data_IF_535752848804
#
_entry.id   IF_535752848804
#
_cell.length_a   1.000
_cell.length_b   1.000
_cell.length_c   1.000
_cell.angle_alpha   90.00
_cell.angle_beta   90.00
_cell.angle_gamma   90.00
#
_symmetry.space_group_name_H-M   'P 1'
#
loop_
_entity.id
_entity.type
_entity.pdbx_description
1 polymer ?
#
# COMPACT_ATOMS: atom_id res chain seq x y z
N UNK A 1 9.63 -13.81 -26.60
CA UNK A 1 9.35 -14.35 -24.39
C UNK A 1 10.68 -12.98 -24.26
N UNK A 2 10.43 -11.53 -23.19
CA UNK A 2 11.56 -10.89 -22.85
C UNK A 2 11.69 -11.14 -21.23
N UNK A 3 12.34 -10.76 -20.56
CA UNK A 3 12.64 -11.28 -19.24
C UNK A 3 13.09 -9.17 -18.74
N UNK A 4 12.67 -8.68 -18.22
CA UNK A 4 12.67 -7.37 -17.42
C UNK A 4 12.72 -7.95 -16.08
N UNK A 5 14.29 -7.60 -15.86
CA UNK A 5 14.64 -6.98 -14.13
C UNK A 5 14.49 -5.73 -13.93
N UNK A 6 14.03 -5.27 -12.75
CA UNK A 6 14.33 -3.81 -12.68
C UNK A 6 14.12 -4.03 -10.14
N UNK A 7 15.39 -2.67 -9.93
CA UNK A 7 15.73 -2.94 -9.22
C UNK A 7 15.21 -1.18 -8.41
N UNK A 8 14.21 -1.04 -7.48
CA UNK A 8 13.88 0.36 -7.69
C UNK A 8 14.25 0.40 -5.92
N UNK A 9 15.20 1.32 -5.81
CA UNK A 9 15.91 2.04 -4.24
C UNK A 9 15.04 3.27 -4.05
N UNK A 10 13.88 3.43 -3.48
CA UNK A 10 13.86 5.19 -2.81
C UNK A 10 14.21 4.93 -1.38
N UNK A 11 15.49 6.08 -1.54
CA UNK A 11 15.68 6.26 0.32
C UNK A 11 14.68 6.95 0.84
N UNK A 12 13.76 7.52 0.49
CA UNK A 12 12.77 7.90 1.57
C UNK A 12 11.56 8.39 0.47
N UNK A 13 10.46 8.14 0.60
CA UNK A 13 8.72 7.79 0.10
C UNK A 13 8.04 8.67 0.96
N UNK A 14 7.66 10.13 0.68
CA UNK A 14 6.69 10.92 1.74
C UNK A 14 5.39 11.28 1.44
N UNK A 15 4.13 10.55 2.01
CA UNK A 15 3.04 10.67 1.98
C UNK A 15 2.17 12.04 2.63
N UNK A 16 1.78 12.87 2.22
CA UNK A 16 0.82 13.90 2.78
C UNK A 16 -0.26 14.09 2.63
N UNK A 17 -1.23 13.90 3.90
CA UNK A 17 -2.82 13.55 3.68
C UNK A 17 -3.24 14.79 4.19
N UNK A 18 -3.81 15.46 3.63
CA UNK A 18 -4.47 16.62 4.02
C UNK A 18 -5.93 16.65 4.53
N UNK A 19 -6.99 16.00 4.05
CA UNK A 19 -7.62 15.86 4.88
C UNK A 19 -8.32 14.41 4.04
N UNK A 20 -8.33 13.38 4.68
CA UNK A 20 -9.50 12.28 4.09
C UNK A 20 -10.58 12.07 5.25
N UNK A 21 -12.17 11.34 4.10
CA UNK A 21 -13.13 11.22 5.56
C UNK A 21 -13.36 9.83 4.54
N UNK A 22 -13.64 8.60 5.20
CA UNK A 22 -14.23 7.59 4.97
C UNK A 22 -15.47 7.25 5.97
N UNK A 23 -15.98 6.59 5.57
CA UNK A 23 -16.91 5.95 6.12
C UNK A 23 -17.51 4.14 5.42
N UNK A 24 -17.58 3.34 6.43
CA UNK A 24 -17.22 2.39 6.68
C UNK A 24 -18.91 1.83 7.16
N UNK A 25 -19.57 0.79 6.69
CA UNK A 25 -20.97 -0.01 7.53
C UNK A 25 -20.65 -1.40 7.29
N UNK A 26 -20.73 -2.22 8.15
CA UNK A 26 -21.04 -3.54 8.23
C UNK A 26 -22.42 -4.07 9.11
N UNK A 27 -23.22 -4.72 8.69
CA UNK A 27 -24.43 -4.60 9.55
C UNK A 27 -24.88 -3.57 9.93
N UNK A 28 -24.84 -3.61 11.21
CA UNK A 28 -25.67 -2.48 12.14
C UNK A 28 -24.24 -1.54 12.58
N UNK A 29 -22.98 -2.10 12.62
CA UNK A 29 -21.38 -1.48 13.15
C UNK A 29 -21.48 -0.90 11.32
N UNK A 30 -20.51 0.44 12.10
CA UNK A 30 -19.74 1.31 11.41
C UNK A 30 -19.75 3.11 11.80
N UNK A 31 -19.09 3.25 11.15
CA UNK A 31 -18.57 4.71 11.57
C UNK A 31 -18.05 5.51 10.61
N UNK A 32 -17.97 6.78 10.36
CA UNK A 32 -17.25 8.05 9.43
C UNK A 32 -15.53 8.14 10.36
N UNK A 33 -14.69 7.70 9.91
CA UNK A 33 -13.53 7.96 10.21
C UNK A 33 -13.01 9.17 9.40
N UNK A 34 -12.33 10.20 10.36
CA UNK A 34 -11.67 11.76 9.17
C UNK A 34 -9.63 11.46 9.36
N UNK A 35 -9.18 11.54 8.88
CA UNK A 35 -8.13 11.40 8.98
C UNK A 35 -6.74 12.41 8.04
N UNK A 36 -5.89 12.94 9.03
CA UNK A 36 -4.85 13.95 8.12
C UNK A 36 -3.45 13.51 9.08
N UNK A 37 -2.41 13.97 8.09
CA UNK A 37 -1.10 13.67 8.81
C UNK A 37 -0.03 13.07 7.38
N UNK A 38 0.67 12.49 8.25
CA UNK A 38 2.17 12.32 6.97
C UNK A 38 2.29 10.80 7.41
N UNK A 39 2.70 10.08 6.24
CA UNK A 39 3.36 8.84 6.49
C UNK A 39 4.92 8.95 5.16
N UNK A 40 5.63 7.92 6.09
CA UNK A 40 7.12 8.61 5.40
C UNK A 40 7.85 7.13 5.29
N UNK A 41 8.13 6.53 4.59
CA UNK A 41 8.83 5.23 4.40
C UNK A 41 10.03 5.41 4.25
N UNK A 42 11.41 4.71 5.11
CA UNK A 42 12.05 4.88 4.62
C UNK A 42 13.18 3.88 4.14
N UNK A 43 14.13 4.16 3.23
CA UNK A 43 14.84 2.77 2.38
C UNK A 43 14.00 2.09 1.59
N UNK A 44 13.01 2.34 1.01
CA UNK A 44 12.44 1.31 0.61
C UNK A 44 12.81 0.67 -0.61
N UNK A 45 13.05 -0.53 -0.99
CA UNK A 45 13.67 -1.43 -1.90
C UNK A 45 12.46 -2.25 -2.74
N UNK A 46 12.36 -2.16 -4.23
CA UNK A 46 11.06 -3.41 -4.33
C UNK A 46 12.17 -4.09 -5.49
N UNK A 47 12.60 -4.99 -5.48
CA UNK A 47 13.13 -5.79 -6.83
C UNK A 47 11.81 -6.66 -7.55
N UNK A 48 11.67 -6.63 -9.07
CA UNK A 48 11.03 -7.29 -10.06
C UNK A 48 11.92 -8.22 -10.72
N UNK A 49 11.12 -9.28 -10.92
CA UNK A 49 11.57 -10.47 -11.91
C UNK A 49 10.28 -10.31 -12.99
N UNK A 50 10.42 -9.55 -13.63
CA UNK A 50 8.90 -9.95 -14.79
C UNK A 50 9.86 -11.21 -16.34
N UNK A 51 8.58 -11.79 -16.65
CA UNK A 51 8.47 -12.40 -17.69
C UNK A 51 7.50 -12.04 -18.36
N UNK A 52 7.66 -11.52 -19.82
CA UNK A 52 6.82 -10.81 -20.53
C UNK A 52 6.66 -11.66 -21.97
N UNK A 53 5.39 -11.36 -22.44
CA UNK A 53 5.07 -11.59 -23.72
C UNK A 53 4.75 -10.32 -24.77
N UNK A 54 5.66 -10.98 -25.87
CA UNK A 54 5.84 -9.75 -26.34
C UNK A 54 5.27 -10.07 -27.98
N UNK A 55 4.32 -9.10 -28.27
CA UNK A 55 4.13 -10.07 -29.82
C UNK A 55 4.51 -8.37 -31.04
N UNK A 56 5.05 -8.31 -31.93
CA UNK A 56 4.81 -7.55 -33.06
C UNK A 56 3.82 -6.98 -33.11
N UNK A 57 3.75 -5.21 -33.07
CA UNK A 57 2.43 -4.67 -33.09
C UNK A 57 1.20 -5.13 -32.17
N UNK A 58 1.72 -5.74 -30.58
CA UNK A 58 0.82 -5.37 -29.93
C UNK A 58 1.57 -5.31 -28.41
N UNK A 59 0.73 -4.54 -27.42
CA UNK A 59 1.52 -4.49 -26.43
C UNK A 59 2.20 -5.85 -25.10
N UNK A 60 3.00 -5.11 -24.86
CA UNK A 60 3.95 -6.11 -23.50
C UNK A 60 2.89 -6.81 -22.68
N UNK A 61 3.01 -8.07 -22.78
CA UNK A 61 2.24 -8.69 -21.65
C UNK A 61 3.24 -9.32 -19.95
N UNK A 62 2.80 -8.82 -19.14
CA UNK A 62 3.09 -9.88 -17.50
C UNK A 62 2.80 -10.81 -18.00
N UNK A 63 3.43 -12.39 -17.93
CA UNK A 63 2.92 -13.29 -17.70
C UNK A 63 3.13 -13.98 -16.38
N UNK A 64 4.15 -13.46 -15.88
CA UNK A 64 4.95 -14.08 -14.39
C UNK A 64 5.50 -12.43 -14.12
N UNK A 65 4.86 -12.59 -12.86
CA UNK A 65 6.40 -11.40 -11.80
C UNK A 65 6.21 -11.82 -10.50
N UNK A 66 7.74 -11.82 -10.27
CA UNK A 66 8.43 -12.30 -8.68
C UNK A 66 8.57 -11.21 -8.37
N UNK A 67 8.54 -10.77 -7.20
CA UNK A 67 8.62 -9.84 -5.85
C UNK A 67 9.12 -9.74 -5.23
N UNK A 68 10.27 -8.91 -4.64
CA UNK A 68 11.11 -8.48 -3.51
C UNK A 68 10.46 -7.38 -3.03
N UNK A 69 9.95 -7.08 -1.80
CA UNK A 69 9.53 -6.19 -1.21
C UNK A 69 10.29 -5.84 -0.24
N UNK A 70 11.21 -4.95 0.24
CA UNK A 70 11.84 -4.37 1.85
C UNK A 70 11.48 -3.49 2.03
N UNK A 71 12.01 -2.77 3.37
CA UNK A 71 11.54 -1.34 3.90
C UNK A 71 12.85 -1.15 5.04
N UNK A 72 13.42 -0.30 5.17
CA UNK A 72 13.78 0.30 6.56
C UNK A 72 12.99 0.32 7.83
N UNK A 73 12.29 0.89 7.85
CA UNK A 73 11.57 1.97 8.91
C UNK A 73 10.10 2.69 8.07
N UNK A 74 9.04 2.97 9.12
CA UNK A 74 7.94 3.31 8.69
C UNK A 74 7.67 4.55 9.93
N UNK A 75 7.44 5.89 9.29
CA UNK A 75 7.14 6.92 10.35
C UNK A 75 5.95 7.36 10.04
N UNK A 76 4.89 7.28 10.86
CA UNK A 76 3.78 7.97 10.44
C UNK A 76 3.34 9.08 11.54
N UNK A 77 2.79 9.98 11.20
CA UNK A 77 2.05 10.83 12.18
C UNK A 77 0.66 11.58 11.68
N UNK A 78 -0.45 10.77 12.02
CA UNK A 78 -1.70 11.26 12.00
C UNK A 78 -2.52 11.79 13.11
N UNK A 79 -3.38 12.87 12.68
CA UNK A 79 -4.39 12.76 13.42
C UNK A 79 -5.50 12.32 12.91
N UNK A 80 -6.57 11.37 13.55
CA UNK A 80 -7.67 10.49 13.47
C UNK A 80 -8.43 10.24 14.50
N UNK A 81 -9.48 11.14 13.65
CA UNK A 81 -10.69 10.94 14.69
C UNK A 81 -11.91 9.96 13.75
N UNK A 82 -12.90 9.22 15.11
CA UNK A 82 -13.46 8.09 14.84
C UNK A 82 -15.00 8.31 14.97
N UNK A 83 -16.16 8.64 14.64
CA UNK A 83 -17.22 8.71 14.96
C UNK A 83 -17.93 7.51 14.92
N UNK A 84 -18.75 6.27 16.06
CA UNK A 84 -19.13 5.46 15.29
C UNK A 84 -20.59 5.80 14.87
N UNK A 85 -21.85 4.79 14.35
CA UNK A 85 -22.64 5.45 13.63
C UNK A 85 -23.86 5.93 15.02
N UNK A 86 -24.04 5.05 16.15
CA UNK A 86 -24.43 5.20 17.65
C UNK A 86 -23.37 6.43 18.93
N UNK A 87 -22.58 6.82 17.89
CA UNK A 87 -21.94 7.09 19.33
C UNK A 87 -22.49 9.34 18.90
N UNK A 88 -22.54 9.49 20.61
CA UNK A 88 -23.04 10.98 20.31
C UNK A 88 -22.06 11.84 19.91
N UNK A 89 -20.30 11.47 20.56
CA UNK A 89 -19.15 11.95 19.55
C UNK A 89 -18.12 11.67 18.94
N UNK A 90 -17.50 11.94 18.39
CA UNK A 90 -16.55 11.45 17.74
C UNK A 90 -14.99 11.12 18.83
N UNK A 91 -14.07 10.45 18.94
CA UNK A 91 -13.34 9.69 19.65
C UNK A 91 -12.08 10.32 18.52
N UNK A 92 -10.77 10.91 19.67
CA UNK A 92 -9.74 10.53 18.90
C UNK A 92 -8.97 9.07 18.90
N UNK A 93 -8.59 8.56 17.93
CA UNK A 93 -8.24 7.34 17.52
C UNK A 93 -6.20 7.61 17.20
N UNK A 94 -6.15 9.04 17.15
CA UNK A 94 -4.40 8.78 16.26
C UNK A 94 -3.54 8.24 17.47
N UNK A 95 -3.43 8.17 18.34
CA UNK A 95 -2.39 7.19 18.89
C UNK A 95 -3.09 5.67 18.43
N UNK A 96 -3.91 5.31 18.14
CA UNK A 96 -4.09 3.60 17.70
C UNK A 96 -3.18 3.83 16.44
N UNK A 97 -3.82 4.74 15.30
CA UNK A 97 -3.34 5.13 14.12
C UNK A 97 -1.75 4.81 14.16
N UNK A 98 -1.27 5.85 15.05
CA UNK A 98 -0.03 5.93 15.05
C UNK A 98 0.76 4.45 15.07
N UNK A 99 -0.23 4.04 16.41
CA UNK A 99 0.87 2.88 17.04
C UNK A 99 0.89 1.57 15.64
N UNK A 100 -0.23 1.34 15.20
CA UNK A 100 -0.30 0.46 14.09
C UNK A 100 0.81 0.82 12.70
N UNK A 101 0.74 1.84 12.54
CA UNK A 101 1.48 2.07 11.36
C UNK A 101 3.30 2.18 11.91
N UNK A 102 3.40 2.64 12.74
CA UNK A 102 4.75 3.11 13.10
C UNK A 102 5.27 1.42 13.72
N UNK A 103 4.56 0.82 14.32
CA UNK A 103 4.88 -0.48 15.31
C UNK A 103 4.34 -2.14 14.47
N UNK A 104 3.25 -2.04 14.78
CA UNK A 104 2.77 -3.08 14.57
C UNK A 104 2.30 -3.39 12.57
N UNK A 105 2.58 -2.47 11.87
CA UNK A 105 3.23 -2.66 10.58
C UNK A 105 4.75 -3.05 10.49
N UNK A 106 5.36 -2.81 10.79
CA UNK A 106 6.96 -3.41 10.58
C UNK A 106 6.52 -4.79 11.14
N UNK A 107 5.52 -5.54 12.21
CA UNK A 107 5.96 -6.93 12.71
C UNK A 107 5.28 -7.50 11.60
N UNK A 108 4.18 -7.09 11.05
CA UNK A 108 2.88 -7.87 9.77
C UNK A 108 4.16 -7.61 8.59
N UNK A 109 4.85 -7.24 8.69
CA UNK A 109 5.34 -6.86 7.36
C UNK A 109 6.79 -8.06 7.12
N UNK A 110 7.42 -7.97 8.23
CA UNK A 110 7.96 -9.16 8.83
C UNK A 110 7.51 -10.73 8.60
N UNK A 111 6.61 -10.64 9.10
CA UNK A 111 5.72 -12.11 9.15
C UNK A 111 4.64 -12.58 8.30
N UNK A 112 4.67 -11.52 6.72
CA UNK A 112 3.96 -12.18 6.15
C UNK A 112 4.35 -11.34 4.66
N UNK A 113 5.72 -11.71 4.48
CA UNK A 113 6.91 -11.21 3.38
C UNK A 113 6.32 -11.74 2.37
N UNK A 114 5.89 -12.64 2.11
CA UNK A 114 5.50 -14.02 1.41
C UNK A 114 4.13 -12.99 0.68
N UNK A 115 3.06 -13.01 1.42
CA UNK A 115 1.79 -12.43 1.52
C UNK A 115 2.37 -10.69 0.83
N UNK A 116 2.86 -10.11 1.16
CA UNK A 116 2.62 -8.63 0.82
C UNK A 116 3.56 -8.40 -0.58
N UNK A 117 4.70 -9.77 -0.86
CA UNK A 117 5.29 -9.60 -1.96
C UNK A 117 4.39 -9.84 -3.28
N UNK A 118 3.33 -10.91 -3.07
CA UNK A 118 2.63 -11.44 -3.91
C UNK A 118 1.29 -10.30 -4.05
N UNK A 119 1.08 -9.58 -3.59
CA UNK A 119 0.01 -8.21 -3.18
C UNK A 119 0.29 -7.43 -3.95
N UNK A 120 2.60 -7.14 -4.22
CA UNK A 120 2.32 -6.35 -4.57
C UNK A 120 2.57 -6.72 -6.08
N UNK A 121 3.19 -7.86 -6.35
CA UNK A 121 3.40 -8.31 -7.38
C UNK A 121 1.89 -8.44 -8.58
N UNK A 122 1.23 -8.64 -8.07
CA UNK A 122 -0.20 -8.89 -8.49
C UNK A 122 -1.17 -7.29 -9.09
N UNK A 123 -0.67 -6.16 -8.34
CA UNK A 123 -1.12 -4.90 -8.45
C UNK A 123 -0.15 -5.00 -8.82
N UNK A 124 0.82 -4.45 -9.11
CA UNK A 124 1.87 -4.30 -10.06
C UNK A 124 1.32 -4.66 -12.16
N UNK A 125 1.49 -6.33 -11.93
CA UNK A 125 0.59 -7.00 -12.98
C UNK A 125 -0.91 -6.84 -14.04
N UNK A 126 -1.49 -6.10 -12.86
CA UNK A 126 -3.17 -5.59 -13.01
C UNK A 126 -2.71 -4.46 -13.18
N UNK A 127 -1.89 -3.50 -13.01
CA UNK A 127 -1.89 -2.33 -13.79
C UNK A 127 -1.58 -2.10 -14.82
N UNK A 128 0.30 -2.63 -15.10
CA UNK A 128 0.34 -2.68 -16.38
C UNK A 128 -0.15 -3.34 -17.20
N UNK A 129 -0.57 -4.23 -16.81
CA UNK A 129 -1.76 -4.91 -18.16
C UNK A 129 -2.41 -4.10 -18.44
N UNK A 130 -3.24 -3.83 -17.97
CA UNK A 130 -4.62 -2.93 -17.92
C UNK A 130 -4.51 -1.46 -18.52
N UNK A 131 -2.98 -0.72 -18.35
CA UNK A 131 -2.82 0.45 -18.95
C UNK A 131 -2.29 0.39 -20.47
N UNK A 132 -2.16 -0.75 -21.08
CA UNK A 132 -1.99 -0.66 -22.59
C UNK A 132 -3.13 -0.99 -23.04
N UNK A 133 -4.66 -1.04 -22.47
CA UNK A 133 -6.08 -1.26 -23.00
C UNK A 133 -7.22 0.18 -22.53
N UNK A 134 -6.04 1.28 -22.09
CA UNK A 134 -6.19 2.59 -21.83
C UNK A 134 -5.94 3.80 -23.36
#
# INVERSE_FOLDING_TARGET
MGRLDLDLSLKRVKAKFGHYEAEGRIGDRGGKGQLSGTLEIVDLRIVLDTLLRVYPGQPAYIININTVVSLKDIQANFKANWKCLTCLAPRDVSSCVNNILNVRMKELWAENDVFLNTLVAEGIREMVNRWWWW
#
